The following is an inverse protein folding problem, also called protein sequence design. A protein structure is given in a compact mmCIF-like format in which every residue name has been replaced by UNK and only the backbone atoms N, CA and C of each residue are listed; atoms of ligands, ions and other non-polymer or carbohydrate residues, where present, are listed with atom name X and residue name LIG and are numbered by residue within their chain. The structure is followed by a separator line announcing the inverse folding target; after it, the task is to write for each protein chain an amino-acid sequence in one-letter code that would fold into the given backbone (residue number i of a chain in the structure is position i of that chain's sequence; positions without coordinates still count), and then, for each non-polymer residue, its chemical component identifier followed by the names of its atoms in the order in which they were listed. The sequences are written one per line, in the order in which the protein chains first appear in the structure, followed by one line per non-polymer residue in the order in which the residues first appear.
data_IF_081128243064
#
_entry.id   IF_081128243064
#
_cell.length_a   1.000
_cell.length_b   1.000
_cell.length_c   1.000
_cell.angle_alpha   90.00
_cell.angle_beta   90.00
_cell.angle_gamma   90.00
#
_symmetry.space_group_name_H-M   'P 1'
#
loop_
_entity.id
_entity.type
_entity.pdbx_description
1 polymer ?
#
# COMPACT_ATOMS: atom_id res chain seq x y z
N UNK A 1 7.74 16.95 6.09
CA UNK A 1 7.15 15.59 5.15
C UNK A 1 6.85 14.25 5.97
N UNK A 2 5.59 13.59 5.67
CA UNK A 2 5.44 12.48 6.44
C UNK A 2 6.79 11.19 6.59
N UNK A 3 6.70 10.78 7.58
CA UNK A 3 7.71 9.98 8.24
C UNK A 3 6.75 8.61 8.78
N UNK A 4 7.00 7.59 7.80
CA UNK A 4 6.58 6.29 8.33
C UNK A 4 7.28 5.39 9.18
N UNK A 5 6.91 4.36 9.92
CA UNK A 5 7.82 3.55 10.58
C UNK A 5 8.12 2.42 10.05
N UNK A 6 8.41 2.42 8.52
CA UNK A 6 9.15 1.74 8.00
C UNK A 6 10.09 1.76 6.47
N UNK A 7 10.68 1.29 6.10
CA UNK A 7 11.67 1.53 4.80
C UNK A 7 10.73 1.82 3.35
N UNK A 8 9.94 2.89 3.22
CA UNK A 8 9.45 3.30 2.11
C UNK A 8 10.45 3.45 0.87
N UNK A 9 11.46 3.23 0.67
CA UNK A 9 12.02 3.14 0.00
C UNK A 9 12.24 1.31 -0.72
N UNK A 10 12.62 0.62 0.29
CA UNK A 10 12.79 -0.44 0.25
C UNK A 10 10.61 -0.91 -0.60
N UNK A 11 10.05 -0.34 -0.08
CA UNK A 11 8.83 -0.51 -0.66
C UNK A 11 8.16 -0.19 -1.91
N UNK A 12 9.01 1.06 -2.27
CA UNK A 12 8.77 1.90 -3.89
C UNK A 12 9.92 0.68 -4.65
N UNK A 13 10.53 -0.13 -3.80
CA UNK A 13 11.95 -0.34 -5.48
C UNK A 13 11.36 -2.07 -5.71
N UNK A 14 10.57 -2.90 -4.75
CA UNK A 14 9.48 -4.24 -5.02
C UNK A 14 8.27 -3.69 -5.54
N UNK A 15 7.76 -2.86 -5.21
CA UNK A 15 6.65 -2.55 -6.14
C UNK A 15 6.50 -2.01 -7.84
N UNK A 16 8.11 -1.37 -7.76
CA UNK A 16 8.53 -1.02 -9.17
C UNK A 16 8.72 -1.90 -9.82
N UNK A 17 9.30 -2.98 -9.21
CA UNK A 17 9.84 -4.47 -9.91
C UNK A 17 8.35 -5.10 -10.07
N UNK A 18 7.61 -5.07 -9.34
CA UNK A 18 5.88 -5.78 -9.86
C UNK A 18 4.88 -4.80 -10.64
N UNK A 19 5.73 -4.21 -11.24
CA UNK A 19 4.66 -3.03 -12.16
C UNK A 19 3.75 -2.02 -11.76
N UNK A 20 3.84 -2.08 -10.00
CA UNK A 20 2.96 -1.08 -9.73
C UNK A 20 3.50 0.59 -10.46
N UNK A 21 2.51 1.58 -10.86
CA UNK A 21 2.58 2.54 -10.98
C UNK A 21 2.56 3.90 -9.78
N UNK A 22 1.46 3.52 -9.57
CA UNK A 22 1.34 4.55 -7.73
C UNK A 22 1.04 3.41 -6.68
N UNK A 23 1.20 4.14 -5.61
CA UNK A 23 1.45 3.88 -3.84
C UNK A 23 0.88 4.78 -3.16
N UNK A 24 -0.45 4.51 -2.66
CA UNK A 24 -0.52 5.45 -1.48
C UNK A 24 -0.90 4.94 -0.46
N UNK A 25 -0.54 5.62 1.05
CA UNK A 25 -0.91 5.10 1.83
C UNK A 25 -2.03 5.54 2.75
N UNK A 26 -2.50 5.24 3.10
CA UNK A 26 -4.35 5.14 4.37
C UNK A 26 -4.17 4.34 5.45
N UNK A 27 -5.68 4.62 6.28
CA UNK A 27 -5.29 3.94 7.56
C UNK A 27 -5.00 4.47 8.40
N UNK A 28 -4.60 3.65 9.42
CA UNK A 28 -3.41 4.15 10.94
C UNK A 28 -2.34 5.01 10.53
N UNK A 29 -1.13 4.75 9.70
CA UNK A 29 0.10 5.04 8.99
C UNK A 29 -0.49 6.43 8.76
N UNK A 30 -1.11 6.63 7.62
CA UNK A 30 -1.65 7.53 6.78
C UNK A 30 -2.19 8.87 7.86
N UNK A 31 -3.10 8.46 9.06
CA UNK A 31 -3.58 9.55 10.24
C UNK A 31 -2.78 9.63 11.73
N UNK A 32 -1.28 8.77 11.48
CA UNK A 32 -0.50 9.37 12.03
C UNK A 32 -0.88 8.57 13.94
N UNK A 33 -1.54 7.58 13.28
CA UNK A 33 -2.23 6.51 14.84
C UNK A 33 -1.12 5.54 14.55
N UNK A 34 -0.56 5.31 13.66
CA UNK A 34 0.10 3.53 14.17
C UNK A 34 1.04 3.37 15.50
N UNK A 35 0.59 2.71 15.53
CA UNK A 35 1.27 1.58 16.82
C UNK A 35 2.32 0.58 16.41
N UNK A 36 3.11 -0.01 17.07
CA UNK A 36 4.15 -1.35 16.06
C UNK A 36 3.75 -2.25 15.83
N UNK A 37 2.26 -2.67 16.15
CA UNK A 37 1.79 -3.70 15.88
C UNK A 37 0.55 -3.21 14.67
N UNK A 38 0.48 -1.88 14.39
CA UNK A 38 -0.07 -1.79 13.07
C UNK A 38 0.07 -2.06 11.97
N UNK A 39 -1.24 -2.64 10.92
CA UNK A 39 -0.63 -2.97 9.69
C UNK A 39 -0.32 -1.95 8.84
N UNK A 40 -0.01 -2.04 7.51
CA UNK A 40 0.17 -1.02 6.67
C UNK A 40 -0.50 -1.65 5.61
N UNK A 41 -1.62 -0.40 5.13
CA UNK A 41 -2.74 -0.19 4.61
C UNK A 41 -2.06 0.74 2.95
N UNK A 42 -2.39 0.02 2.04
CA UNK A 42 -1.68 0.36 0.74
C UNK A 42 -3.12 0.26 -0.70
N UNK A 43 -2.91 1.41 -0.91
CA UNK A 43 -3.23 1.68 -2.38
C UNK A 43 -2.46 1.42 -3.19
N UNK A 44 -2.25 0.55 -4.76
CA UNK A 44 -2.00 0.52 -5.47
C UNK A 44 -2.63 0.34 -6.69
N UNK A 45 -1.88 1.01 -7.93
CA UNK A 45 -2.42 0.88 -9.47
C UNK A 45 -1.18 0.01 -10.14
N UNK A 46 -1.70 -0.66 -10.94
CA UNK A 46 -0.72 -1.88 -12.03
C UNK A 46 -0.02 -1.25 -13.21
N UNK A 47 0.37 -1.01 -13.72
CA UNK A 47 0.43 -1.02 -15.20
C UNK A 47 0.36 -2.47 -16.03
N UNK A 48 -0.27 -2.87 -16.11
CA UNK A 48 -0.75 -4.29 -16.29
C UNK A 48 -1.87 -4.90 -15.75
N UNK A 49 -2.82 -5.60 -15.93
CA UNK A 49 -3.88 -6.21 -15.04
C UNK A 49 -3.59 -6.98 -14.50
N UNK A 50 -3.50 -7.40 -13.11
CA UNK A 50 -2.89 -8.17 -12.51
C UNK A 50 -3.77 -9.85 -11.68
N UNK A 51 -3.62 -10.77 -11.40
CA UNK A 51 -4.18 -11.95 -10.81
C UNK A 51 -4.40 -11.36 -9.59
N UNK A 52 -5.24 -12.58 -9.13
CA UNK A 52 -5.16 -12.09 -7.46
C UNK A 52 -4.61 -12.62 -6.73
N UNK A 53 -4.14 -13.51 -7.25
CA UNK A 53 -2.35 -14.63 -6.82
C UNK A 53 -1.59 -13.85 -6.69
N UNK A 54 -1.52 -12.90 -7.66
CA UNK A 54 -0.60 -11.79 -7.88
C UNK A 54 -0.09 -10.97 -6.92
N UNK A 55 -1.38 -10.38 -6.70
CA UNK A 55 -1.35 -9.56 -5.19
C UNK A 55 -1.55 -10.23 -4.14
N UNK A 56 -1.73 -11.39 -3.71
CA UNK A 56 -1.33 -11.93 -2.69
C UNK A 56 0.42 -12.46 -2.52
N UNK A 57 0.59 -12.61 -3.51
CA UNK A 57 2.80 -12.71 -3.15
C UNK A 57 3.03 -11.07 -3.55
N UNK A 58 2.45 -10.21 -3.78
CA UNK A 58 3.44 -8.84 -3.42
C UNK A 58 3.42 -8.61 -1.96
N UNK A 59 1.82 -8.78 -1.72
CA UNK A 59 1.58 -8.53 -0.28
C UNK A 59 2.38 -9.18 0.77
N UNK A 60 2.61 -10.42 0.41
CA UNK A 60 3.44 -11.58 1.32
C UNK A 60 5.26 -10.92 1.17
N UNK A 61 5.12 -10.56 -0.26
CA UNK A 61 6.69 -10.39 -0.31
C UNK A 61 7.10 -9.06 0.45
N UNK A 62 6.50 -7.84 0.54
CA UNK A 62 6.18 -6.67 1.44
C UNK A 62 6.02 -6.74 2.83
N UNK A 63 5.42 -7.89 3.14
CA UNK A 63 5.49 -8.19 4.39
C UNK A 63 6.56 -8.42 5.01
N UNK A 64 7.12 -9.44 4.64
CA UNK A 64 7.92 -10.24 4.89
C UNK A 64 9.58 -8.85 4.60
N UNK A 65 9.45 -8.02 4.07
CA UNK A 65 10.83 -7.09 3.62
C UNK A 65 10.28 -6.15 4.55
N UNK A 66 8.97 -5.80 4.95
CA UNK A 66 9.17 -4.53 5.98
C UNK A 66 8.90 -4.75 7.29
N UNK A 67 8.61 -5.98 7.75
CA UNK A 67 8.97 -6.70 8.93
C UNK A 67 7.21 -6.63 9.45
N UNK A 68 5.96 -5.68 8.97
CA UNK A 68 4.88 -5.77 9.10
C UNK A 68 4.27 -6.28 8.28
N UNK A 69 2.26 -6.85 8.81
CA UNK A 69 1.70 -7.22 7.67
C UNK A 69 1.62 -5.75 7.06
N UNK A 70 1.02 -6.38 5.65
CA UNK A 70 0.61 -5.58 4.49
C UNK A 70 -0.19 -5.34 4.00
N UNK A 71 -1.21 -5.14 3.88
CA UNK A 71 -2.82 -4.92 2.85
C UNK A 71 -2.49 -4.11 1.78
N UNK A 72 -2.66 -4.95 0.69
CA UNK A 72 -2.64 -3.99 -0.82
C UNK A 72 -4.26 -4.41 -1.21
N UNK A 73 -4.32 -3.21 -1.40
CA UNK A 73 -5.92 -2.67 -2.60
C UNK A 73 -5.93 -2.03 -3.57
N UNK A 74 -6.33 -2.27 -4.79
CA UNK A 74 -6.47 -1.98 -5.70
C UNK A 74 -7.99 -0.84 -5.69
N UNK A 75 -8.14 0.37 -6.70
CA UNK A 75 -9.49 0.99 -6.44
C UNK A 75 -10.29 -0.35 -6.81
N UNK A 76 -10.44 -0.78 -7.87
CA UNK A 76 -11.87 -1.76 -8.04
C UNK A 76 -12.04 -2.97 -7.09
N UNK A 77 -11.53 -2.99 -5.81
CA UNK A 77 -11.81 -3.72 -4.88
C UNK A 77 -11.96 -3.27 -3.55
N UNK A 78 -12.25 -1.60 -3.60
CA UNK A 78 -12.18 -1.00 -2.17
C UNK A 78 -13.91 -0.67 -2.18
N UNK A 79 -14.52 -1.01 -1.38
CA UNK A 79 -15.82 -1.33 -1.27
C UNK A 79 -16.66 0.36 -1.46
N UNK A 80 -17.35 0.43 -2.14
CA UNK A 80 -18.04 2.13 -2.13
C UNK A 80 -17.96 2.77 -1.28
N UNK A 81 -18.72 1.88 -0.13
CA UNK A 81 -18.97 3.10 0.91
C UNK A 81 -17.81 3.60 1.63
N UNK A 82 -16.19 3.17 1.51
CA UNK A 82 -15.25 2.82 2.02
C UNK A 82 -14.22 4.11 1.20
N UNK A 83 -14.64 4.01 -0.13
CA UNK A 83 -13.93 4.64 -1.34
C UNK A 83 -13.80 5.82 -0.89
N UNK A 84 -14.28 6.84 -0.80
CA UNK A 84 -14.41 8.21 -0.32
C UNK A 84 -13.46 8.46 0.92
N UNK A 85 -13.67 7.84 1.78
CA UNK A 85 -12.94 7.67 3.11
C UNK A 85 -11.38 7.82 2.92
N UNK A 86 -10.87 6.43 2.22
CA UNK A 86 -9.97 5.77 1.64
C UNK A 86 -9.22 7.33 0.79
N UNK A 87 -9.63 7.74 -0.37
CA UNK A 87 -9.27 8.75 -0.65
C UNK A 87 -8.91 9.93 0.15
N UNK A 88 -9.57 9.90 0.73
CA UNK A 88 -9.72 11.33 2.04
C UNK A 88 -8.16 11.31 2.80
N UNK A 89 -7.84 9.65 3.17
CA UNK A 89 -6.82 9.59 3.86
C UNK A 89 -5.56 9.72 3.03
N UNK A 90 -5.65 9.18 1.51
CA UNK A 90 -4.52 8.82 0.86
C UNK A 90 -3.13 9.33 0.88
N UNK A 91 -2.26 9.13 1.23
CA UNK A 91 -0.70 9.97 1.09
C UNK A 91 0.17 9.25 0.17
N UNK A 92 -0.46 9.93 -1.33
CA UNK A 92 0.84 9.03 -2.71
C UNK A 92 2.23 9.04 -1.80
N UNK A 93 2.69 7.87 -1.82
CA UNK A 93 4.31 8.10 -1.78
C UNK A 93 5.48 7.70 -2.86
N UNK A 94 4.25 7.49 -3.92
CA UNK A 94 5.27 6.95 -5.41
C UNK A 94 4.01 7.07 -6.55
N UNK A 95 4.41 7.87 -7.37
CA UNK A 95 3.37 7.69 -9.07
C UNK A 95 4.83 7.69 -10.34
N UNK A 96 4.07 6.75 -10.83
CA UNK A 96 5.02 6.99 -12.39
C UNK A 96 4.64 7.70 -13.22
#
# INVERSE_FOLDING_TARGET
MATYPFDTNRLIEICRKNDVTMIGIFGSMARGESTEQSDIDLLVKFAKRKSLLALVRLERELSVALGRKVELLTEAAISPYLRERVLCELQVIYEA
#
